data_IF_771426038565
#
_entry.id   IF_771426038565
#
_cell.length_a   1.000
_cell.length_b   1.000
_cell.length_c   1.000
_cell.angle_alpha   90.00
_cell.angle_beta   90.00
_cell.angle_gamma   90.00
#
_symmetry.space_group_name_H-M   'P 1'
#
loop_
_entity.id
_entity.type
_entity.pdbx_description
1 polymer ?
#
# COMPACT_ATOMS: atom_id res chain seq x y z
N UNK A 1 1.51 8.70 19.84
CA UNK A 1 1.28 7.15 18.88
C UNK A 1 2.28 7.61 17.80
N UNK A 2 3.05 7.09 17.33
CA UNK A 2 4.51 7.80 16.45
C UNK A 2 3.31 7.41 14.81
N UNK A 3 3.50 8.77 14.23
CA UNK A 3 3.16 8.66 13.01
C UNK A 3 4.13 8.75 11.69
N UNK A 4 3.29 7.26 11.66
CA UNK A 4 4.03 6.07 10.95
C UNK A 4 4.10 6.54 9.47
N UNK A 5 4.67 7.96 9.24
CA UNK A 5 4.85 8.70 7.58
C UNK A 5 6.29 7.94 7.02
N UNK A 6 6.34 7.77 6.50
CA UNK A 6 7.82 7.28 5.75
C UNK A 6 8.41 6.10 5.67
N UNK A 7 7.38 5.01 6.30
CA UNK A 7 7.50 3.33 6.45
C UNK A 7 7.39 2.52 4.88
N UNK A 8 8.40 2.15 4.69
CA UNK A 8 7.99 0.96 3.41
C UNK A 8 7.05 -0.08 3.69
N UNK A 9 6.46 -0.50 2.72
CA UNK A 9 5.16 -1.57 2.97
C UNK A 9 4.80 -2.04 1.27
N UNK A 10 4.54 -2.85 1.80
CA UNK A 10 3.79 -3.24 0.29
C UNK A 10 1.68 -3.30 0.31
N UNK A 11 1.59 -2.85 -0.55
CA UNK A 11 -0.06 -3.64 -1.20
C UNK A 11 -0.22 -4.60 -1.81
N UNK A 12 -0.81 -5.65 -0.77
CA UNK A 12 -1.14 -6.87 -1.39
C UNK A 12 -2.24 -6.65 -1.79
N UNK A 13 -2.53 -7.32 -3.18
CA UNK A 13 -3.39 -7.48 -4.09
C UNK A 13 -3.94 -8.96 -4.12
N UNK A 14 -5.29 -8.82 -3.31
CA UNK A 14 -5.52 -10.45 -3.76
C UNK A 14 -6.33 -10.91 -5.37
N UNK A 15 -6.25 -11.70 -6.23
CA UNK A 15 -6.13 -12.15 -7.76
C UNK A 15 -6.33 -13.78 -7.35
N UNK A 16 -7.22 -13.50 -8.51
CA UNK A 16 -7.80 -15.06 -9.24
C UNK A 16 -5.92 -16.02 -8.99
N UNK A 17 -5.20 -15.96 -9.02
CA UNK A 17 -3.07 -16.77 -9.24
C UNK A 17 -3.00 -16.49 -7.96
N UNK A 18 -3.86 -15.72 -6.97
CA UNK A 18 -2.84 -15.12 -5.59
C UNK A 18 -2.56 -14.19 -4.99
N UNK A 19 -2.12 -13.99 -4.31
CA UNK A 19 -2.00 -12.29 -3.89
C UNK A 19 -0.63 -12.15 -4.42
N UNK A 20 -0.67 -10.84 -5.37
CA UNK A 20 0.52 -10.20 -5.52
C UNK A 20 0.72 -8.62 -4.65
N UNK A 21 2.15 -8.20 -4.15
CA UNK A 21 2.67 -7.41 -3.50
C UNK A 21 2.95 -6.44 -4.11
N UNK A 22 2.63 -5.55 -4.10
CA UNK A 22 3.47 -3.93 -4.71
C UNK A 22 3.62 -2.81 -4.11
N UNK A 23 5.24 -2.40 -3.99
CA UNK A 23 5.92 -1.43 -3.00
C UNK A 23 5.11 -0.13 -3.10
N UNK A 24 4.89 0.23 -2.00
CA UNK A 24 4.23 1.65 -1.69
C UNK A 24 5.21 2.01 -0.15
N UNK A 25 4.98 3.11 0.01
CA UNK A 25 5.38 4.34 0.95
C UNK A 25 3.96 5.23 1.86
N UNK A 26 4.08 4.61 3.51
CA UNK A 26 3.02 5.35 4.20
C UNK A 26 3.43 7.02 4.12
N UNK A 27 2.38 7.16 3.69
CA UNK A 27 2.21 8.87 3.84
C UNK A 27 1.34 9.79 4.83
N UNK A 28 0.50 9.01 5.46
CA UNK A 28 -0.41 9.12 6.48
C UNK A 28 -1.35 7.92 7.04
N UNK A 29 -2.38 8.20 7.87
CA UNK A 29 -3.37 7.46 7.94
C UNK A 29 -4.63 8.49 8.31
N UNK A 30 -6.06 7.44 7.87
CA UNK A 30 -7.31 7.44 8.30
C UNK A 30 -7.60 6.22 9.28
N UNK A 31 -8.29 6.36 10.31
CA UNK A 31 -9.07 5.18 11.33
C UNK A 31 -9.47 4.01 10.80
N UNK A 32 -9.61 4.10 9.24
CA UNK A 32 -9.46 2.71 8.28
C UNK A 32 -8.68 2.91 7.61
N UNK A 33 -8.13 3.59 7.02
CA UNK A 33 -7.38 3.34 5.71
C UNK A 33 -5.65 4.32 6.08
N UNK A 34 -4.75 3.53 5.33
CA UNK A 34 -3.29 4.22 4.65
C UNK A 34 -3.57 5.18 3.69
N UNK A 35 -3.03 6.65 3.35
CA UNK A 35 -2.58 7.30 2.57
C UNK A 35 -1.05 6.60 1.99
N UNK A 36 -1.06 6.21 0.96
CA UNK A 36 0.15 5.63 0.45
C UNK A 36 0.46 5.91 -0.79
N UNK A 37 1.91 6.29 -1.31
CA UNK A 37 2.70 6.81 -2.33
C UNK A 37 2.93 5.62 -3.40
N UNK A 38 2.68 5.04 -4.15
CA UNK A 38 3.06 3.68 -5.43
C UNK A 38 4.16 4.22 -5.25
N UNK A 39 4.79 3.39 -5.29
CA UNK A 39 6.36 2.51 -5.80
C UNK A 39 6.77 2.39 -7.46
N UNK A 40 5.52 1.62 -7.63
CA UNK A 40 5.25 1.53 -9.17
C UNK A 40 3.82 1.43 -9.68
N UNK A 41 3.52 1.38 -11.17
CA UNK A 41 2.83 0.94 -11.71
C UNK A 41 1.99 -0.02 -11.38
N UNK A 42 0.80 0.00 -10.77
CA UNK A 42 -0.14 -0.87 -10.15
C UNK A 42 -2.02 -0.98 -10.43
N UNK A 43 -2.42 -1.88 -10.45
CA UNK A 43 -3.63 -2.03 -10.55
C UNK A 43 -4.42 -2.23 -9.18
N UNK A 44 -5.01 -1.26 -8.91
CA UNK A 44 -6.10 -1.12 -8.01
C UNK A 44 -7.01 -2.32 -8.14
N UNK A 45 -7.37 -2.79 -6.75
CA UNK A 45 -9.00 -3.42 -6.70
C UNK A 45 -10.08 -2.38 -7.46
N UNK A 46 -10.79 -3.02 -8.01
CA UNK A 46 -11.69 -2.33 -9.66
C UNK A 46 -11.32 -2.29 -10.48
N UNK A 47 -10.02 -2.74 -10.62
CA UNK A 47 -9.25 -2.88 -12.16
C UNK A 47 -8.93 -1.13 -12.28
N UNK A 48 -8.50 -0.70 -11.86
CA UNK A 48 -7.86 1.12 -11.95
C UNK A 48 -6.69 0.77 -11.87
N UNK A 49 -5.90 1.38 -12.83
CA UNK A 49 -4.89 1.57 -13.33
C UNK A 49 -4.33 3.00 -12.71
N UNK A 50 -2.92 2.67 -11.62
CA UNK A 50 -2.64 4.26 -11.11
C UNK A 50 -0.91 4.14 -11.53
N UNK A 51 -0.54 5.29 -11.51
CA UNK A 51 1.05 5.41 -12.10
C UNK A 51 1.70 5.70 -10.37
N UNK A 52 2.99 4.88 -10.94
CA UNK A 52 3.89 4.73 -9.76
C UNK A 52 4.12 6.38 -9.14
N UNK A 53 4.17 6.92 -8.24
CA UNK A 53 3.73 8.23 -7.02
C UNK A 53 2.97 8.32 -6.69
N UNK A 54 1.41 8.24 -7.39
CA UNK A 54 0.35 8.24 -7.33
C UNK A 54 -0.07 8.07 -5.78
N UNK A 55 -0.53 9.53 -5.36
CA UNK A 55 -0.87 8.92 -3.99
C UNK A 55 -2.75 8.10 -3.71
N UNK A 56 -2.70 7.63 -3.15
CA UNK A 56 -3.83 6.38 -3.03
C UNK A 56 -4.13 6.37 -1.29
N UNK A 57 -5.64 6.03 -1.32
CA UNK A 57 -5.90 5.74 0.01
C UNK A 57 -6.42 3.92 -0.34
N UNK A 58 -6.19 3.03 0.46
CA UNK A 58 -5.49 1.80 0.69
C UNK A 58 -6.37 1.51 2.00
N UNK A 59 -7.06 0.59 1.98
CA UNK A 59 -7.41 -0.20 3.68
C UNK A 59 -6.55 -0.87 4.32
N UNK A 60 -6.09 -0.47 5.73
CA UNK A 60 -5.34 -1.24 6.62
C UNK A 60 -4.86 -2.65 6.46
N UNK A 61 -5.94 -3.40 6.07
CA UNK A 61 -6.21 -4.61 5.85
C UNK A 61 -5.04 -5.55 4.55
N UNK A 62 -5.24 -4.93 3.76
CA UNK A 62 -4.63 -4.68 2.30
C UNK A 62 -2.84 -4.22 2.64
N UNK A 63 -2.41 -3.51 3.81
CA UNK A 63 -1.07 -2.98 3.50
C UNK A 63 -0.65 -4.59 4.60
N UNK A 64 0.93 -4.41 3.89
CA UNK A 64 1.61 -5.61 5.19
C UNK A 64 2.95 -4.59 4.72
N UNK A 65 3.26 -4.28 6.50
CA UNK A 65 4.39 -3.71 6.77
C UNK A 65 6.02 -4.40 6.42
N UNK A 66 6.96 -4.15 5.89
CA UNK A 66 7.96 -4.83 5.61
C UNK A 66 8.76 -4.89 7.07
N UNK A 67 8.37 -6.10 8.12
CA UNK A 67 9.11 -6.13 9.20
C UNK A 67 10.46 -6.35 9.03
N UNK A 68 11.25 -5.33 9.82
CA UNK A 68 12.79 -5.27 9.65
C UNK A 68 12.91 -6.40 10.73
N UNK A 69 13.52 -7.97 10.25
CA UNK A 69 13.90 -8.81 10.95
C UNK A 69 15.21 -8.37 11.87
N UNK A 70 15.00 -8.64 13.22
CA UNK A 70 16.62 -8.15 14.04
C UNK A 70 17.55 -8.96 13.42
#
# INVERSE_FOLDING_TARGET
MENMTGEEAYLALDGWVGITCHPVKIIGETPKKYRVILGEDTRLPGGRERKKGDTVLVPKDAIRFKKVLP
#
